data_IF_960333632588
#
_entry.id   IF_960333632588
#
_cell.length_a   1.000
_cell.length_b   1.000
_cell.length_c   1.000
_cell.angle_alpha   90.00
_cell.angle_beta   90.00
_cell.angle_gamma   90.00
#
_symmetry.space_group_name_H-M   'P 1'
#
loop_
_entity.id
_entity.type
_entity.pdbx_description
1 polymer ?
#
# COMPACT_ATOMS: atom_id res chain seq x y z
N UNK A 1 11.03 25.04 4.81
CA UNK A 1 10.12 24.02 4.34
C UNK A 1 8.93 23.90 5.24
N UNK A 2 7.82 23.60 5.32
CA UNK A 2 6.76 23.38 5.94
C UNK A 2 6.88 21.95 6.74
N UNK A 3 6.71 21.81 7.59
CA UNK A 3 6.67 20.89 8.29
C UNK A 3 5.89 19.58 7.59
N UNK A 4 5.07 19.83 6.89
CA UNK A 4 4.39 18.89 5.97
C UNK A 4 5.40 18.55 4.73
N UNK A 5 5.87 19.14 4.03
CA UNK A 5 6.61 19.07 2.84
C UNK A 5 8.15 18.22 3.45
N UNK A 6 8.18 18.19 4.80
CA UNK A 6 9.59 17.56 5.40
C UNK A 6 8.70 16.36 5.59
N UNK A 7 7.82 16.00 6.15
CA UNK A 7 6.92 14.74 6.51
C UNK A 7 6.68 14.02 5.11
N UNK A 8 6.36 14.51 3.93
CA UNK A 8 6.19 13.85 2.64
C UNK A 8 7.42 13.76 2.40
N UNK A 9 8.34 14.30 2.39
CA UNK A 9 9.63 13.85 1.39
C UNK A 9 9.97 12.19 2.22
N UNK A 10 10.05 12.43 3.36
CA UNK A 10 10.47 11.51 4.69
C UNK A 10 10.02 10.08 4.06
N UNK A 11 8.46 10.34 3.63
CA UNK A 11 7.63 9.10 3.55
C UNK A 11 7.83 8.37 1.79
N UNK A 12 8.45 9.46 1.22
CA UNK A 12 8.94 8.95 -0.26
C UNK A 12 9.71 8.33 -0.34
N UNK A 13 11.36 8.74 0.59
CA UNK A 13 12.22 8.09 0.40
C UNK A 13 11.78 6.64 1.26
N UNK A 14 11.31 6.64 2.57
CA UNK A 14 10.75 5.35 3.23
C UNK A 14 10.35 4.58 2.09
N UNK A 15 9.07 4.71 1.19
CA UNK A 15 8.58 3.92 0.67
C UNK A 15 9.79 3.48 -1.00
N UNK A 16 10.67 4.05 -1.25
CA UNK A 16 11.55 4.09 -2.30
C UNK A 16 12.85 3.52 -1.65
N UNK A 17 13.43 2.77 -0.28
CA UNK A 17 13.77 2.28 0.11
C UNK A 17 13.41 0.55 0.44
N UNK A 18 11.92 1.26 0.36
CA UNK A 18 11.59 -0.98 0.85
C UNK A 18 11.08 -1.58 -0.04
N UNK A 19 12.60 -2.36 -0.34
CA UNK A 19 12.46 -3.29 -1.46
C UNK A 19 11.69 -3.98 -1.26
N UNK A 20 10.59 -4.25 -0.20
CA UNK A 20 9.06 -5.60 -0.71
C UNK A 20 8.41 -5.06 -1.44
N UNK A 21 8.31 -3.82 -0.84
CA UNK A 21 7.03 -2.90 -1.51
C UNK A 21 7.07 -2.86 -3.46
N UNK A 22 8.30 -2.43 -3.40
CA UNK A 22 8.88 -2.93 -5.20
C UNK A 22 9.25 -3.91 -5.60
N UNK A 23 9.55 -4.95 -4.57
CA UNK A 23 9.33 -6.29 -5.28
C UNK A 23 7.95 -6.74 -5.86
N UNK A 24 6.80 -5.90 -4.93
CA UNK A 24 5.54 -6.75 -4.90
C UNK A 24 4.68 -5.65 -6.69
N UNK A 25 5.94 -4.53 -6.62
CA UNK A 25 5.47 -4.21 -8.32
C UNK A 25 5.96 -4.65 -9.40
N UNK A 26 7.00 -5.81 -9.28
CA UNK A 26 6.87 -6.50 -9.92
C UNK A 26 5.63 -7.81 -10.64
N UNK A 27 5.17 -7.66 -11.88
CA UNK A 27 5.02 -9.37 -12.19
C UNK A 27 5.46 -10.22 -11.39
N UNK A 28 4.75 -10.86 -10.68
CA UNK A 28 5.03 -12.26 -9.95
C UNK A 28 5.37 -13.29 -11.24
N UNK A 29 6.64 -13.50 -11.77
CA UNK A 29 6.83 -14.59 -13.03
C UNK A 29 7.00 -15.55 -12.84
N UNK A 30 7.08 -16.13 -11.00
CA UNK A 30 7.22 -16.99 -10.24
C UNK A 30 6.68 -17.21 -9.30
N UNK A 31 5.71 -17.77 -8.48
CA UNK A 31 5.45 -18.34 -7.10
C UNK A 31 6.68 -19.04 -7.02
N UNK A 32 7.74 -18.76 -6.23
CA UNK A 32 8.52 -19.94 -5.63
C UNK A 32 8.26 -20.72 -4.89
N UNK A 33 7.45 -21.35 -5.27
CA UNK A 33 6.62 -22.62 -5.01
C UNK A 33 6.52 -23.88 -6.01
N UNK A 34 7.23 -23.56 -7.10
CA UNK A 34 7.32 -24.98 -7.69
C UNK A 34 7.87 -26.11 -6.95
N UNK A 35 7.94 -27.52 -7.03
CA UNK A 35 7.65 -28.02 -6.36
C UNK A 35 9.61 -28.53 -5.34
N UNK A 36 9.58 -28.46 -4.61
CA UNK A 36 10.34 -29.15 -3.88
C UNK A 36 10.09 -30.80 -3.91
N UNK A 37 10.97 -31.83 -3.90
CA UNK A 37 10.68 -32.47 -3.98
C UNK A 37 10.21 -33.66 -2.87
N UNK A 38 9.52 -32.60 -1.91
CA UNK A 38 9.16 -33.03 -0.47
C UNK A 38 7.77 -32.84 -0.22
N UNK A 39 6.95 -33.89 0.60
CA UNK A 39 5.85 -32.73 0.78
C UNK A 39 5.78 -32.59 1.52
N UNK A 40 5.29 -31.14 1.68
CA UNK A 40 5.12 -29.99 2.66
C UNK A 40 4.00 -29.80 2.05
N UNK A 41 3.32 -28.74 2.96
CA UNK A 41 1.84 -28.65 3.14
C UNK A 41 2.03 -27.24 2.03
N UNK A 42 2.46 -26.82 0.84
CA UNK A 42 2.27 -25.56 0.00
C UNK A 42 0.50 -25.39 -0.12
N UNK A 43 -0.02 -24.38 -0.68
CA UNK A 43 -1.34 -23.84 -0.84
C UNK A 43 -1.43 -25.15 -2.27
N UNK A 44 -2.46 -25.92 -1.76
CA UNK A 44 -3.06 -26.92 -3.08
C UNK A 44 -3.87 -26.25 -3.92
N UNK A 45 -4.12 -26.30 -5.42
CA UNK A 45 -4.77 -25.28 -5.96
C UNK A 45 -6.32 -26.14 -5.44
N UNK A 46 -7.32 -25.30 -5.79
CA UNK A 46 -8.55 -26.12 -5.65
C UNK A 46 -9.25 -27.10 -6.56
N UNK A 47 -9.39 -28.03 -5.52
CA UNK A 47 -9.46 -29.68 -6.21
C UNK A 47 -9.70 -29.87 -7.54
N UNK A 48 -10.57 -28.99 -8.31
CA UNK A 48 -11.09 -28.83 -9.85
C UNK A 48 -9.35 -28.60 -10.27
N UNK A 49 -8.76 -28.23 -10.31
CA UNK A 49 -7.18 -27.90 -11.09
C UNK A 49 -6.33 -28.80 -10.79
N UNK A 50 -6.50 -29.74 -9.37
CA UNK A 50 -5.44 -30.57 -9.26
C UNK A 50 -5.26 -32.01 -9.98
N UNK A 51 -6.77 -31.94 -10.40
CA UNK A 51 -6.76 -33.92 -11.63
C UNK A 51 -6.18 -33.10 -13.10
N UNK A 52 -6.23 -31.60 -13.48
CA UNK A 52 -5.69 -31.26 -14.98
C UNK A 52 -4.17 -31.02 -14.78
N UNK A 53 -3.43 -31.81 -15.75
CA UNK A 53 -1.83 -31.08 -15.60
C UNK A 53 -1.67 -29.94 -16.57
N UNK A 54 -2.79 -29.58 -17.84
CA UNK A 54 -2.49 -29.00 -18.38
C UNK A 54 -3.27 -27.61 -17.83
N UNK A 55 -4.21 -27.35 -17.00
CA UNK A 55 -4.17 -27.04 -16.19
C UNK A 55 -3.51 -25.74 -15.31
N UNK A 56 -2.21 -26.17 -14.87
CA UNK A 56 -1.52 -26.19 -13.79
C UNK A 56 -0.56 -24.47 -14.91
N UNK A 57 -0.41 -24.48 -15.72
CA UNK A 57 -0.30 -23.76 -16.51
C UNK A 57 -1.07 -22.38 -16.74
N UNK A 58 -2.74 -22.83 -16.37
CA UNK A 58 -3.08 -21.40 -16.31
C UNK A 58 -3.39 -21.24 -14.54
N UNK A 59 -2.82 -21.79 -14.01
CA UNK A 59 -2.83 -21.32 -12.15
C UNK A 59 -1.46 -19.91 -12.24
N UNK A 60 -1.32 -19.60 -13.40
CA UNK A 60 -0.33 -18.65 -13.41
C UNK A 60 -0.62 -17.30 -12.43
N UNK A 61 0.33 -17.06 -11.87
CA UNK A 61 -0.14 -15.73 -10.54
C UNK A 61 -0.82 -14.45 -11.62
N UNK A 62 -1.73 -13.80 -10.50
CA UNK A 62 -2.02 -12.65 -11.26
C UNK A 62 -1.49 -11.83 -11.90
N UNK A 63 -2.40 -11.64 -13.24
CA UNK A 63 -1.45 -10.64 -14.36
C UNK A 63 -1.21 -9.42 -14.01
N UNK A 64 -0.23 -9.09 -14.02
CA UNK A 64 0.67 -7.83 -14.03
C UNK A 64 -0.34 -6.69 -13.47
N UNK A 65 0.38 -6.45 -11.94
CA UNK A 65 0.38 -5.03 -11.67
C UNK A 65 -0.24 -4.13 -11.99
N UNK A 66 -1.38 -3.31 -11.93
CA UNK A 66 -1.85 -2.04 -12.46
C UNK A 66 -1.83 -1.33 -12.03
N UNK A 67 -1.04 -1.05 -11.17
CA UNK A 67 -0.48 0.01 -9.88
C UNK A 67 0.50 0.93 -10.67
N UNK A 68 1.66 0.71 -11.75
CA UNK A 68 2.30 1.16 -12.05
C UNK A 68 2.08 2.31 -13.39
N UNK A 69 2.72 3.65 -13.35
CA UNK A 69 2.41 5.36 -13.55
C UNK A 69 0.44 5.41 -13.48
N UNK A 70 0.38 4.98 -12.15
CA UNK A 70 -0.99 4.91 -11.46
C UNK A 70 -0.81 5.97 -9.67
N UNK A 71 -1.96 7.01 -9.11
CA UNK A 71 -1.90 7.01 -8.34
C UNK A 71 -2.77 5.93 -7.41
N UNK A 72 -2.15 5.69 -6.70
CA UNK A 72 -2.30 4.47 -5.95
C UNK A 72 -3.22 5.07 -4.36
N UNK A 73 -2.77 5.88 -3.38
CA UNK A 73 -3.00 5.93 -2.35
C UNK A 73 -3.40 7.87 -2.51
N UNK A 74 -4.38 8.33 -2.17
CA UNK A 74 -5.08 9.95 -1.98
C UNK A 74 -5.24 10.06 -0.53
N UNK A 75 -4.71 10.47 0.08
CA UNK A 75 -5.31 10.47 1.24
C UNK A 75 -5.12 12.48 1.85
N UNK A 76 -6.86 12.67 1.88
CA UNK A 76 -7.40 13.78 2.67
C UNK A 76 -7.08 14.13 4.19
N UNK A 77 -6.48 14.81 5.17
CA UNK A 77 -6.86 14.77 6.78
C UNK A 77 -7.44 16.04 6.76
N UNK A 78 -8.79 16.28 7.40
CA UNK A 78 -9.13 17.16 7.21
C UNK A 78 -8.65 18.38 8.02
N UNK A 79 -9.36 19.27 6.94
CA UNK A 79 -8.34 21.13 7.36
C UNK A 79 -6.78 21.16 7.62
N UNK A 80 -6.22 20.29 6.85
CA UNK A 80 -4.51 20.28 7.21
C UNK A 80 -4.08 20.16 6.39
N UNK A 81 -4.09 18.97 5.61
CA UNK A 81 -3.40 18.45 4.31
C UNK A 81 -3.68 17.71 3.20
N UNK A 82 -3.34 17.29 1.83
CA UNK A 82 -3.88 16.16 1.02
C UNK A 82 -2.70 15.58 0.34
N UNK A 83 -2.18 14.42 0.43
CA UNK A 83 -1.31 14.06 -0.80
C UNK A 83 -1.91 12.66 -1.45
N UNK A 84 -1.12 13.02 -2.55
CA UNK A 84 -1.20 11.68 -2.92
C UNK A 84 0.28 10.77 -3.12
N UNK A 85 0.16 9.54 -3.40
CA UNK A 85 1.10 8.66 -3.44
C UNK A 85 1.01 8.06 -4.83
N UNK A 86 1.79 8.38 -6.32
CA UNK A 86 1.78 7.70 -7.33
C UNK A 86 2.73 7.02 -7.35
N UNK A 87 2.92 5.59 -8.28
CA UNK A 87 3.85 4.74 -8.24
C UNK A 87 4.44 5.13 -9.87
N UNK A 88 5.58 5.39 -10.10
CA UNK A 88 6.08 5.68 -11.07
C UNK A 88 6.25 4.25 -12.30
N UNK A 89 6.74 4.25 -13.57
CA UNK A 89 6.73 3.27 -14.81
C UNK A 89 7.71 2.73 -14.27
N UNK A 90 9.34 3.14 -13.20
CA UNK A 90 10.40 2.36 -13.08
C UNK A 90 9.93 2.40 -11.77
N UNK A 91 8.99 1.69 -10.78
CA UNK A 91 8.50 1.67 -9.98
C UNK A 91 9.09 2.28 -8.61
N UNK A 92 9.29 3.41 -8.59
CA UNK A 92 9.86 4.52 -7.82
C UNK A 92 8.08 4.97 -7.32
N UNK A 93 8.67 5.29 -6.03
CA UNK A 93 6.98 6.16 -5.20
C UNK A 93 7.43 7.63 -5.76
N UNK A 94 6.36 8.39 -5.87
CA UNK A 94 6.39 10.06 -5.64
C UNK A 94 5.33 10.66 -4.88
N UNK A 95 5.23 10.69 -3.74
CA UNK A 95 4.77 11.61 -2.97
C UNK A 95 4.58 13.06 -2.75
N UNK A 96 3.20 13.67 -2.99
CA UNK A 96 2.46 15.39 -3.70
C UNK A 96 1.93 15.36 -2.79
N UNK A 97 1.80 16.65 -2.41
CA UNK A 97 0.61 17.40 -1.89
C UNK A 97 -0.41 17.80 -3.24
N UNK A 98 -0.97 17.31 -3.41
CA UNK A 98 -1.78 16.97 -4.36
C UNK A 98 -2.92 16.18 -4.60
N UNK A 99 -4.40 16.58 -5.37
CA UNK A 99 -5.25 15.64 -5.32
C UNK A 99 -4.93 15.22 -6.75
N UNK A 100 -5.18 13.68 -6.88
CA UNK A 100 -5.48 12.49 -7.31
C UNK A 100 -6.55 12.83 -8.89
N UNK A 101 -6.88 12.19 -9.56
CA UNK A 101 -7.69 12.82 -10.40
C UNK A 101 -8.76 11.35 -10.47
N UNK A 102 -7.87 9.84 -10.18
CA UNK A 102 -8.60 8.66 -10.01
C UNK A 102 -7.97 7.37 -9.60
N UNK A 103 -7.16 7.98 -8.16
CA UNK A 103 -6.90 7.34 -7.23
C UNK A 103 -7.04 5.45 -7.34
N UNK A 104 -6.48 4.42 -6.77
CA UNK A 104 -6.94 3.24 -6.41
C UNK A 104 -7.26 3.11 -5.35
N UNK A 105 -7.05 4.07 -4.15
CA UNK A 105 -7.42 4.53 -2.91
C UNK A 105 -7.44 5.86 -2.64
N UNK A 106 -8.81 6.55 -2.17
CA UNK A 106 -8.65 8.02 -1.73
C UNK A 106 -9.56 7.39 -0.49
N UNK A 107 -8.87 8.12 0.66
CA UNK A 107 -9.22 8.28 2.14
C UNK A 107 -9.20 9.86 2.92
N UNK A 108 -10.79 10.29 2.92
CA UNK A 108 -10.47 11.43 3.87
C UNK A 108 -11.01 10.92 4.84
N UNK A 109 -10.31 11.31 6.37
CA UNK A 109 -10.13 11.38 7.69
C UNK A 109 -10.09 12.82 8.74
N UNK A 110 -10.74 12.29 9.84
CA UNK A 110 -10.65 13.56 11.08
C UNK A 110 -8.85 13.39 11.57
N UNK A 111 -8.26 14.67 11.51
CA UNK A 111 -7.06 14.62 12.46
C UNK A 111 -6.58 13.60 13.19
N UNK A 112 -7.48 13.75 14.20
CA UNK A 112 -7.45 12.60 15.17
C UNK A 112 -7.26 11.40 15.22
N UNK A 113 -8.18 10.60 14.20
CA UNK A 113 -7.65 9.26 13.30
C UNK A 113 -6.86 9.29 12.49
N UNK A 114 -6.23 10.09 12.08
CA UNK A 114 -5.11 9.83 11.66
C UNK A 114 -3.97 10.12 12.26
N UNK A 115 -3.60 10.82 13.19
CA UNK A 115 -2.77 10.91 14.27
C UNK A 115 -2.95 9.87 15.01
N UNK A 116 -3.93 9.23 15.65
CA UNK A 116 -3.57 7.46 16.55
C UNK A 116 -3.21 6.71 15.48
N UNK A 117 -3.55 6.56 14.33
CA UNK A 117 -3.02 5.31 12.99
C UNK A 117 -1.59 5.93 12.99
N UNK A 118 -1.10 6.96 12.64
CA UNK A 118 0.53 7.23 12.33
C UNK A 118 1.03 6.91 13.59
N UNK A 119 0.68 7.29 14.84
CA UNK A 119 1.70 6.95 16.25
C UNK A 119 1.01 5.88 16.34
N UNK A 120 0.90 4.98 15.66
CA UNK A 120 0.45 3.63 15.49
C UNK A 120 -0.65 2.88 17.19
N UNK A 121 -1.26 4.12 17.89
CA UNK A 121 -2.03 3.91 19.13
C UNK A 121 -3.61 3.11 18.06
N UNK A 122 -3.58 3.22 16.97
CA UNK A 122 -4.77 2.29 16.07
C UNK A 122 -3.86 1.46 14.88
N UNK A 123 -4.40 -0.26 14.93
CA UNK A 123 -4.33 -0.49 13.58
C UNK A 123 -4.71 -0.04 12.52
N UNK A 124 -3.94 0.32 11.57
CA UNK A 124 -4.46 1.02 9.89
C UNK A 124 -5.73 0.41 9.49
N UNK A 125 -5.91 -1.19 9.52
CA UNK A 125 -7.42 -0.98 9.31
C UNK A 125 -8.35 -0.02 9.96
N UNK A 126 -8.59 -0.54 11.23
CA UNK A 126 -9.20 -0.42 11.67
C UNK A 126 -9.92 1.63 11.96
N UNK A 127 -8.29 2.33 11.70
CA UNK A 127 -8.36 3.81 11.43
C UNK A 127 -9.36 3.56 10.04
N UNK A 128 -8.88 3.26 8.66
CA UNK A 128 -9.23 2.94 7.76
C UNK A 128 -10.91 3.06 8.32
N UNK A 129 -11.32 2.07 8.94
CA UNK A 129 -12.67 1.60 8.71
C UNK A 129 -13.59 2.79 10.19
N UNK A 130 -12.97 3.36 10.18
CA UNK A 130 -13.91 4.48 11.37
C UNK A 130 -14.70 5.03 10.48
N UNK A 131 -16.46 5.22 11.20
CA UNK A 131 -17.42 5.69 10.62
C UNK A 131 -16.94 6.90 10.15
N UNK A 132 -16.67 7.80 10.44
CA UNK A 132 -16.44 9.37 10.25
C UNK A 132 -15.28 9.47 8.90
N UNK A 133 -14.55 8.21 8.10
CA UNK A 133 -14.08 8.95 6.98
C UNK A 133 -14.87 8.14 5.59
N UNK A 134 -14.37 9.19 4.93
CA UNK A 134 -15.46 8.98 3.24
C UNK A 134 -14.20 7.72 2.78
N UNK A 135 -14.36 6.81 2.17
CA UNK A 135 -13.18 6.00 1.86
C UNK A 135 -14.09 5.69 0.20
N UNK A 136 -13.02 5.66 -0.50
CA UNK A 136 -13.71 5.88 -1.87
C UNK A 136 -12.55 4.30 -2.36
N UNK A 137 -12.68 3.69 -3.40
CA UNK A 137 -11.83 2.53 -4.14
C UNK A 137 -12.13 2.50 -5.48
N UNK A 138 -11.11 1.73 -6.18
CA UNK A 138 -11.07 1.30 -7.61
C UNK A 138 -11.36 -0.40 -7.27
N UNK A 139 -12.89 -0.67 -7.53
CA UNK A 139 -13.48 -2.24 -7.53
C UNK A 139 -12.11 -2.91 -8.61
N UNK A 140 -11.40 -2.38 -9.34
CA UNK A 140 -11.02 -3.11 -10.47
C UNK A 140 -9.70 -3.28 -10.06
N UNK A 141 -9.61 -3.16 -9.01
CA UNK A 141 -7.75 -3.50 -8.53
C UNK A 141 -8.12 -4.82 -8.05
N UNK A 142 -6.71 -5.17 -8.32
CA UNK A 142 -6.79 -6.80 -8.23
C UNK A 142 -6.12 -6.93 -6.50
N UNK A 143 -6.56 -8.07 -5.84
CA UNK A 143 -6.33 -8.41 -4.48
C UNK A 143 -4.43 -8.48 -3.87
N UNK A 144 -4.11 -8.94 -5.33
CA UNK A 144 -2.40 -8.66 -4.83
C UNK A 144 -1.92 -7.02 -4.84
N UNK A 145 -2.44 -6.48 -5.27
CA UNK A 145 -2.14 -4.98 -5.35
C UNK A 145 -3.01 -4.50 -4.64
N UNK A 146 -3.90 -4.41 -4.02
CA UNK A 146 -4.51 -3.84 -2.30
C UNK A 146 -3.26 -4.31 -1.40
N UNK A 147 -3.03 -5.49 -1.52
CA UNK A 147 -1.55 -5.57 -0.16
C UNK A 147 -0.26 -4.87 -0.62
N UNK A 148 -0.30 -4.12 -1.65
CA UNK A 148 0.79 -2.95 -1.61
C UNK A 148 0.07 -1.83 -1.61
N UNK A 149 -1.21 -1.35 -1.67
CA UNK A 149 -1.74 -0.53 -1.09
C UNK A 149 -1.69 0.01 0.44
N UNK A 150 -2.09 -1.43 0.91
CA UNK A 150 -2.16 -1.04 2.80
C UNK A 150 -0.54 -1.12 3.14
N UNK A 151 -0.04 -1.72 2.13
CA UNK A 151 1.30 -1.62 2.97
C UNK A 151 2.07 0.02 2.32
N UNK A 152 1.58 0.60 1.80
CA UNK A 152 1.76 2.02 1.78
C UNK A 152 1.54 2.71 2.48
N UNK A 153 -0.16 2.37 2.79
CA UNK A 153 -0.42 3.65 4.49
C UNK A 153 0.04 2.98 5.37
N UNK A 154 0.41 1.62 5.55
CA UNK A 154 1.26 1.11 6.68
C UNK A 154 2.72 1.53 6.79
N UNK A 155 2.97 2.47 6.01
CA UNK A 155 4.59 3.09 5.94
C UNK A 155 4.67 4.58 6.74
N UNK A 156 3.34 5.14 6.62
CA UNK A 156 3.18 6.06 7.74
C UNK A 156 3.82 5.66 9.51
N UNK A 157 3.27 4.65 9.50
CA UNK A 157 3.27 4.43 10.97
C UNK A 157 4.67 3.61 11.36
N UNK A 158 5.23 3.05 10.42
CA UNK A 158 7.12 2.62 10.65
C UNK A 158 7.36 3.63 10.47
N UNK A 159 7.48 4.73 9.67
CA UNK A 159 8.19 6.07 9.41
C UNK A 159 8.08 7.12 10.89
N UNK A 160 6.67 6.86 11.16
CA UNK A 160 6.36 7.71 12.85
C UNK A 160 7.39 6.95 13.97
N UNK A 161 7.45 5.63 13.68
CA UNK A 161 7.90 4.63 14.71
C UNK A 161 9.63 4.51 14.66
N UNK A 162 9.99 4.96 13.24
CA UNK A 162 11.73 4.87 13.27
C UNK A 162 12.35 6.37 13.05
N UNK A 163 11.52 7.19 13.29
CA UNK A 163 11.97 8.44 13.01
C UNK A 163 10.97 9.59 13.92
N UNK A 164 12.22 9.50 15.40
CA UNK A 164 11.27 10.50 16.55
C UNK A 164 11.13 12.20 16.07
N UNK A 165 11.51 12.99 15.06
CA UNK A 165 11.44 13.78 14.81
C UNK A 165 9.89 14.16 13.92
N UNK A 166 9.12 12.66 13.23
CA UNK A 166 8.26 12.54 12.26
C UNK A 166 7.59 12.12 13.65
N UNK A 167 7.71 11.50 14.55
CA UNK A 167 6.63 11.40 15.66
C UNK A 167 6.53 12.31 16.65
N UNK A 168 7.09 13.62 16.49
CA UNK A 168 7.00 14.81 17.63
C UNK A 168 6.34 15.66 16.38
N UNK A 169 6.20 15.53 15.39
CA UNK A 169 5.82 16.60 14.41
C UNK A 169 4.52 15.71 14.13
N UNK A 170 3.84 14.69 14.42
CA UNK A 170 2.60 13.91 14.28
C UNK A 170 1.39 14.19 15.65
N UNK A 171 2.80 14.69 16.64
CA UNK A 171 2.42 15.07 18.03
C UNK A 171 2.08 16.70 18.44
N UNK A 172 2.51 16.94 17.79
CA UNK A 172 2.33 19.03 17.59
C UNK A 172 1.72 19.02 16.36
N UNK A 173 1.26 19.02 15.28
CA UNK A 173 0.36 19.02 14.94
C UNK A 173 -0.99 18.79 15.30
#
# INVERSE_FOLDING_TARGET
MSSINMFLKRLEESLNKDETLRRRLKPITTFSGGPTPYPGPGPYPPPNLAMDPTGWSRARGYPTSKLLNRDIVELEIHNYFVFTVHVNEDKTFTVEPRRAINPCLKVSMPFDVFKDMALGKERVIYALADKRNEVHYDPTVALSDWITIFGVIGKIQELAESDPEVWDLLEKL
#
